data_IF_242850713535
#
_entry.id   IF_242850713535
#
_cell.length_a   1.000
_cell.length_b   1.000
_cell.length_c   1.000
_cell.angle_alpha   90.00
_cell.angle_beta   90.00
_cell.angle_gamma   90.00
#
_symmetry.space_group_name_H-M   'P 1'
#
loop_
_entity.id
_entity.type
_entity.pdbx_description
1 polymer ?
#
# COMPACT_ATOMS: atom_id res chain seq x y z
N UNK A 1 30.89 31.08 -31.13
CA UNK A 1 31.58 29.76 -29.91
C UNK A 1 30.32 29.99 -28.67
N UNK A 2 29.66 31.10 -28.71
CA UNK A 2 28.35 30.97 -27.62
C UNK A 2 27.58 29.62 -28.09
N UNK A 3 27.48 29.34 -28.97
CA UNK A 3 26.29 28.05 -29.00
C UNK A 3 26.63 26.76 -28.45
N UNK A 4 27.87 26.43 -28.63
CA UNK A 4 28.61 25.31 -28.06
C UNK A 4 28.75 24.91 -26.71
N UNK A 5 29.30 26.71 -25.86
CA UNK A 5 28.45 26.67 -24.68
C UNK A 5 27.45 25.90 -24.11
N UNK A 6 26.34 26.50 -23.92
CA UNK A 6 24.84 26.49 -23.97
C UNK A 6 24.45 25.35 -24.47
N UNK A 7 24.91 24.25 -25.19
CA UNK A 7 24.58 22.64 -25.62
C UNK A 7 25.04 21.65 -24.44
N UNK A 8 26.33 22.33 -24.07
CA UNK A 8 27.21 21.48 -23.01
C UNK A 8 26.31 21.87 -21.26
N UNK A 9 26.01 22.60 -21.48
CA UNK A 9 25.26 22.69 -19.93
C UNK A 9 23.72 22.57 -19.94
N UNK A 10 22.78 22.25 -21.29
CA UNK A 10 21.83 21.89 -21.40
C UNK A 10 21.70 20.25 -21.16
N UNK A 11 22.94 19.89 -22.09
CA UNK A 11 23.32 18.38 -21.99
C UNK A 11 23.60 17.60 -20.65
N UNK A 12 23.97 18.50 -19.76
CA UNK A 12 24.86 18.22 -18.07
C UNK A 12 23.00 18.10 -17.49
N UNK A 13 22.57 19.24 -17.44
CA UNK A 13 21.35 19.65 -16.86
C UNK A 13 20.20 18.41 -17.14
N UNK A 14 20.50 18.02 -18.60
CA UNK A 14 19.31 16.68 -18.85
C UNK A 14 19.87 15.41 -18.07
N UNK A 15 21.39 15.29 -17.86
CA UNK A 15 21.81 13.90 -17.59
C UNK A 15 21.87 13.96 -16.31
N UNK A 16 21.64 15.28 -15.29
CA UNK A 16 21.53 15.51 -13.50
C UNK A 16 20.14 15.70 -13.60
N UNK A 17 18.92 15.73 -14.20
CA UNK A 17 17.67 15.84 -14.22
C UNK A 17 17.04 14.47 -14.38
N UNK A 18 17.90 13.66 -15.39
CA UNK A 18 16.97 12.02 -15.18
C UNK A 18 17.51 11.46 -14.47
N UNK A 19 19.10 11.57 -13.70
CA UNK A 19 19.58 11.19 -12.60
C UNK A 19 19.07 11.06 -11.30
N UNK A 20 18.56 12.16 -10.72
CA UNK A 20 17.76 12.30 -9.32
C UNK A 20 16.37 12.19 -10.01
N UNK A 21 15.71 12.23 -10.97
CA UNK A 21 14.17 11.62 -11.32
C UNK A 21 14.07 10.26 -11.35
N UNK A 22 15.47 9.45 -11.90
CA UNK A 22 15.34 7.72 -11.46
C UNK A 22 15.80 7.24 -10.11
N UNK A 23 16.91 8.10 -9.67
CA UNK A 23 17.36 7.77 -8.07
C UNK A 23 15.73 8.42 -7.11
N UNK A 24 14.92 9.31 -7.18
CA UNK A 24 14.04 9.38 -6.68
C UNK A 24 13.17 8.13 -6.89
N UNK A 25 12.54 7.81 -8.27
CA UNK A 25 11.49 6.87 -8.43
C UNK A 25 12.33 5.49 -7.95
N UNK A 26 13.51 5.13 -7.93
CA UNK A 26 13.92 3.96 -7.19
C UNK A 26 14.02 3.82 -5.81
N UNK A 27 14.15 5.21 -5.40
CA UNK A 27 13.57 5.40 -3.63
C UNK A 27 12.51 4.80 -3.18
N UNK A 28 11.64 5.38 -4.29
CA UNK A 28 10.65 5.02 -4.14
C UNK A 28 9.90 3.47 -4.30
N UNK A 29 10.85 2.78 -5.31
CA UNK A 29 10.52 1.89 -5.27
C UNK A 29 11.54 0.87 -4.90
N UNK A 30 12.42 1.75 -3.99
CA UNK A 30 13.19 0.49 -2.89
C UNK A 30 12.37 0.37 -1.52
N UNK A 31 10.97 0.25 -1.41
CA UNK A 31 10.44 -0.86 -0.45
C UNK A 31 10.43 -1.73 -1.37
N UNK A 32 11.44 -2.46 -0.54
CA UNK A 32 11.59 -3.78 -1.10
C UNK A 32 10.19 -4.73 -0.91
N UNK A 33 9.91 -5.31 -2.42
CA UNK A 33 8.65 -6.28 -1.76
C UNK A 33 9.20 -7.68 -1.00
N UNK A 34 8.94 -6.78 0.16
CA UNK A 34 8.76 -7.99 1.73
C UNK A 34 8.57 -9.16 0.92
N UNK A 35 8.77 -10.33 1.01
CA UNK A 35 8.28 -11.53 0.01
C UNK A 35 6.66 -11.31 0.80
N UNK A 36 5.80 -11.25 -0.11
CA UNK A 36 4.39 -10.62 0.18
C UNK A 36 3.49 -11.45 0.20
N UNK A 37 2.21 -11.29 1.20
CA UNK A 37 1.15 -12.15 1.49
C UNK A 37 0.54 -12.32 0.14
N UNK A 38 0.36 -13.67 -0.37
CA UNK A 38 -0.81 -13.95 -1.31
C UNK A 38 -1.88 -13.96 -0.64
N UNK A 39 -3.31 -13.85 -1.56
CA UNK A 39 -4.85 -14.17 -1.64
C UNK A 39 -4.97 -15.18 -0.83
N UNK A 40 -4.88 -15.86 0.09
CA UNK A 40 -5.08 -17.03 0.84
C UNK A 40 -4.12 -17.31 1.95
N UNK A 41 -3.21 -17.11 1.88
CA UNK A 41 -2.55 -17.48 3.10
C UNK A 41 -3.03 -17.07 4.38
N UNK A 42 -2.82 -18.07 5.22
CA UNK A 42 -3.36 -17.82 6.40
C UNK A 42 -1.76 -17.35 7.29
N UNK A 43 -2.35 -16.50 7.78
CA UNK A 43 -0.85 -15.40 8.46
C UNK A 43 -0.98 -16.07 10.50
N UNK A 44 -0.44 -16.73 10.82
CA UNK A 44 -0.02 -16.72 12.07
C UNK A 44 0.53 -15.86 12.83
N UNK A 45 -0.11 -15.23 14.46
CA UNK A 45 -0.30 -14.15 15.07
C UNK A 45 0.94 -13.33 14.97
N UNK A 46 2.06 -14.14 14.93
CA UNK A 46 3.57 -13.14 15.03
C UNK A 46 3.39 -12.62 13.94
N UNK A 47 3.25 -13.17 12.72
CA UNK A 47 4.16 -13.14 11.43
C UNK A 47 3.62 -11.81 10.49
N UNK A 48 2.39 -11.46 11.23
CA UNK A 48 0.98 -10.41 10.34
C UNK A 48 1.94 -9.02 10.85
N UNK A 49 2.77 -8.89 11.67
CA UNK A 49 3.06 -7.50 12.63
C UNK A 49 1.99 -6.70 13.31
N UNK A 50 0.52 -7.48 13.26
CA UNK A 50 -0.49 -6.75 13.82
C UNK A 50 -0.84 -7.45 14.94
N UNK A 51 -1.44 -6.08 16.21
CA UNK A 51 -1.23 -6.29 17.30
C UNK A 51 -2.25 -7.85 17.80
N UNK A 52 -2.26 -8.84 18.66
CA UNK A 52 -3.07 -9.75 19.17
C UNK A 52 -3.89 -9.42 19.47
N UNK A 53 -4.86 -8.15 19.41
CA UNK A 53 -6.05 -7.60 19.88
C UNK A 53 -6.75 -7.61 18.77
N UNK A 54 -5.68 -7.74 17.40
CA UNK A 54 -6.91 -7.59 16.27
C UNK A 54 -7.20 -9.10 15.59
N UNK A 55 -6.53 -10.45 16.49
CA UNK A 55 -7.14 -11.65 16.30
C UNK A 55 -7.48 -12.31 17.76
N UNK A 56 -7.89 -11.40 18.74
CA UNK A 56 -8.42 -11.96 19.74
C UNK A 56 -9.84 -12.47 19.20
N UNK A 57 -10.58 -13.23 19.90
CA UNK A 57 -12.32 -13.87 20.30
C UNK A 57 -12.63 -14.02 19.23
N UNK A 58 -12.47 -14.25 18.13
CA UNK A 58 -13.00 -14.51 16.80
C UNK A 58 -12.94 -15.90 16.03
N UNK A 59 -13.73 -16.98 15.32
CA UNK A 59 -13.45 -17.73 14.70
C UNK A 59 -12.85 -17.66 13.31
N UNK A 60 -13.21 -16.02 12.88
CA UNK A 60 -12.21 -16.11 11.72
C UNK A 60 -11.77 -14.94 11.40
N UNK A 61 -10.62 -13.86 10.87
CA UNK A 61 -10.26 -12.74 10.61
C UNK A 61 -10.04 -12.59 9.27
N UNK A 62 -10.54 -11.79 8.13
CA UNK A 62 -10.16 -11.04 7.24
C UNK A 62 -9.50 -10.24 7.19
N UNK A 63 -8.30 -10.23 6.93
CA UNK A 63 -6.82 -8.81 6.64
C UNK A 63 -7.02 -8.49 5.34
N UNK A 64 -7.47 -7.40 5.30
CA UNK A 64 -7.54 -6.93 3.99
C UNK A 64 -6.37 -5.54 3.92
N UNK A 65 -5.14 -5.67 3.12
CA UNK A 65 -4.41 -4.59 2.60
C UNK A 65 -4.62 -3.80 1.52
N UNK A 66 -4.68 -2.65 1.92
CA UNK A 66 -5.18 -1.27 0.83
C UNK A 66 -4.36 -0.24 1.05
N UNK A 67 -4.23 0.30 -0.16
CA UNK A 67 -4.03 1.65 -0.18
C UNK A 67 -4.85 2.34 -1.05
N UNK A 68 -4.49 4.15 -0.49
CA UNK A 68 -5.26 5.06 -1.80
C UNK A 68 -4.57 4.99 -3.26
N UNK A 69 -3.21 4.94 -3.04
CA UNK A 69 -2.52 4.88 -4.12
C UNK A 69 -2.25 3.47 -5.30
N UNK A 70 -3.13 2.37 -4.95
CA UNK A 70 -3.73 1.62 -5.83
C UNK A 70 -4.70 1.75 -6.68
N UNK A 71 -4.39 1.32 -7.56
CA UNK A 71 -5.33 1.46 -8.61
C UNK A 71 -6.54 0.45 -8.54
N UNK A 72 -6.20 -0.48 -8.13
CA UNK A 72 -6.73 -2.33 -8.18
C UNK A 72 -7.56 -1.91 -6.81
N UNK A 73 -7.80 -1.20 -5.88
CA UNK A 73 -8.03 -1.11 -4.45
C UNK A 73 -9.16 -0.05 -4.60
N UNK A 74 -8.34 1.00 -5.14
CA UNK A 74 -9.63 2.20 -5.86
C UNK A 74 -11.23 1.63 -6.52
N UNK A 75 -10.37 0.85 -7.39
CA UNK A 75 -11.70 0.21 -8.27
C UNK A 75 -12.58 -0.55 -7.60
N UNK A 76 -11.98 -1.45 -6.86
CA UNK A 76 -12.67 -2.26 -6.23
C UNK A 76 -13.34 -2.05 -4.61
N UNK A 77 -13.52 -0.41 -4.47
CA UNK A 77 -14.27 -0.41 -3.58
C UNK A 77 -15.75 -0.11 -3.35
N UNK A 78 -16.41 -0.65 -4.79
CA UNK A 78 -17.74 -0.86 -4.34
C UNK A 78 -17.80 -2.26 -3.34
N UNK A 79 -16.86 -3.41 -4.10
CA UNK A 79 -17.22 -4.85 -3.56
C UNK A 79 -16.50 -4.87 -2.29
N UNK A 80 -15.55 -3.91 -1.84
CA UNK A 80 -15.07 -4.04 -0.36
C UNK A 80 -16.57 -2.88 0.50
N UNK A 81 -17.01 -2.15 -0.05
CA UNK A 81 -18.07 -1.65 0.87
C UNK A 81 -19.17 -2.64 1.14
N UNK A 82 -19.73 -3.36 0.10
CA UNK A 82 -20.49 -4.43 0.28
C UNK A 82 -19.94 -5.93 1.35
N UNK A 83 -18.65 -6.23 0.82
CA UNK A 83 -17.85 -6.97 2.02
C UNK A 83 -17.71 -6.81 3.42
N UNK A 84 -17.89 -5.33 3.77
CA UNK A 84 -17.80 -4.68 5.14
C UNK A 84 -19.12 -4.62 5.49
N UNK A 85 -20.75 -4.81 4.76
CA UNK A 85 -21.77 -4.39 4.73
C UNK A 85 -22.53 -6.12 4.96
N UNK A 86 -22.16 -7.55 4.55
CA UNK A 86 -21.84 -8.78 4.26
C UNK A 86 -21.46 -8.69 6.07
N UNK A 87 -20.11 -8.34 6.28
CA UNK A 87 -19.63 -9.03 7.28
C UNK A 87 -20.33 -8.39 9.03
N UNK A 88 -20.80 -7.00 8.42
CA UNK A 88 -21.52 -6.35 9.65
C UNK A 88 -23.06 -6.99 9.60
N UNK A 89 -24.11 -7.49 8.54
CA UNK A 89 -25.21 -8.15 8.49
C UNK A 89 -25.43 -9.42 9.20
N UNK A 90 -24.09 -10.46 9.26
CA UNK A 90 -23.74 -11.60 9.80
C UNK A 90 -23.90 -11.25 10.96
N UNK A 91 -24.97 -10.99 12.12
CA UNK A 91 -24.63 -10.96 13.52
C UNK A 91 -24.58 -11.58 14.34
N UNK A 92 -24.26 -13.28 13.41
CA UNK A 92 -23.45 -14.14 14.34
C UNK A 92 -22.15 -14.64 13.80
N UNK A 93 -21.59 -13.89 14.51
CA UNK A 93 -19.53 -14.30 15.12
C UNK A 93 -18.77 -14.71 14.25
N UNK A 94 -18.79 -14.90 13.20
CA UNK A 94 -18.19 -15.79 11.76
C UNK A 94 -16.81 -15.03 11.30
N UNK A 95 -16.93 -14.13 11.09
CA UNK A 95 -16.17 -13.50 10.60
C UNK A 95 -15.61 -11.93 10.67
N UNK A 96 -14.68 -11.73 11.51
CA UNK A 96 -14.09 -10.40 11.84
C UNK A 96 -13.35 -9.81 10.30
N UNK A 97 -13.76 -8.50 9.84
CA UNK A 97 -12.91 -7.87 9.03
C UNK A 97 -11.91 -6.67 9.31
N UNK A 98 -10.87 -7.03 8.92
CA UNK A 98 -9.37 -5.77 9.28
C UNK A 98 -9.41 -4.92 8.12
N UNK A 99 -9.01 -4.15 7.94
CA UNK A 99 -8.32 -3.38 7.09
C UNK A 99 -6.98 -2.28 7.00
N UNK A 100 -5.67 -2.87 6.69
CA UNK A 100 -4.72 -2.27 6.80
C UNK A 100 -4.22 -1.47 5.54
N UNK A 101 -4.41 -0.38 5.81
CA UNK A 101 -3.78 1.20 5.65
C UNK A 101 -2.38 1.20 4.88
N UNK A 102 -1.63 1.18 3.98
CA UNK A 102 -0.08 1.76 3.87
C UNK A 102 0.00 3.15 4.15
N UNK A 103 -1.06 3.97 3.99
CA UNK A 103 -1.08 5.41 4.62
C UNK A 103 -0.79 5.44 6.06
N UNK A 104 0.43 6.33 6.42
CA UNK A 104 0.20 6.84 7.80
C UNK A 104 -1.69 7.50 8.50
N UNK A 105 -1.77 7.49 9.54
CA UNK A 105 -2.67 7.90 10.32
C UNK A 105 -2.52 9.84 10.33
N UNK A 106 -1.43 9.77 10.52
CA UNK A 106 -0.84 11.50 10.43
C UNK A 106 -1.53 12.34 9.12
N UNK A 107 -1.99 11.20 7.75
CA UNK A 107 -2.17 11.96 6.89
C UNK A 107 -3.62 11.99 6.59
N UNK A 108 -4.35 11.23 7.58
CA UNK A 108 -5.35 10.72 6.93
C UNK A 108 -6.70 12.20 8.17
N UNK A 109 -6.00 12.92 8.96
CA UNK A 109 -6.86 13.79 9.91
C UNK A 109 -6.71 15.53 9.30
N UNK A 110 -6.34 15.83 8.59
CA UNK A 110 -6.25 16.89 7.45
C UNK A 110 -6.93 17.57 6.80
#
# INVERSE_FOLDING_TARGET
MLNKITDVFVIAACIVAIGVGVGRLRERSASRPQAGYQAGDVLADEDAGLPASCFEQRQRTLVLYVSSHCRFCTASMKFYRELAAAASRRQSGQVRLVAVGREDLSTLTK
#
